data_IF_772109529447
#
_entry.id   IF_772109529447
#
_cell.length_a   1.000
_cell.length_b   1.000
_cell.length_c   1.000
_cell.angle_alpha   90.00
_cell.angle_beta   90.00
_cell.angle_gamma   90.00
#
_symmetry.space_group_name_H-M   'P 1'
#
loop_
_entity.id
_entity.type
_entity.pdbx_description
1 polymer ?
#
# COMPACT_ATOMS: atom_id res chain seq x y z
N UNK A 1 31.63 -28.42 26.97
CA UNK A 1 33.04 -27.25 26.81
C UNK A 1 32.08 -25.92 27.48
N UNK A 2 33.54 -25.96 28.47
CA UNK A 2 33.46 -24.76 29.02
C UNK A 2 34.05 -23.80 27.99
N UNK A 3 33.12 -22.53 28.28
CA UNK A 3 33.71 -21.40 27.47
C UNK A 3 35.05 -20.46 28.10
N UNK A 4 35.77 -20.57 27.51
CA UNK A 4 36.88 -20.05 27.59
C UNK A 4 36.55 -18.47 29.07
N UNK A 5 37.52 -18.03 29.91
CA UNK A 5 37.10 -17.26 31.01
C UNK A 5 36.78 -15.78 30.53
N UNK A 6 37.93 -15.63 29.45
CA UNK A 6 37.20 -14.32 28.82
C UNK A 6 36.49 -14.17 27.73
N UNK A 7 35.52 -15.38 27.51
CA UNK A 7 33.77 -15.33 26.71
C UNK A 7 33.36 -14.32 26.73
N UNK A 8 33.21 -14.09 27.99
CA UNK A 8 31.75 -13.41 28.95
C UNK A 8 32.35 -11.77 28.78
N UNK A 9 33.32 -11.59 28.85
CA UNK A 9 33.82 -10.24 29.21
C UNK A 9 34.01 -9.52 27.70
N UNK A 10 34.45 -10.11 26.75
CA UNK A 10 34.20 -10.03 25.63
C UNK A 10 32.57 -10.03 24.86
N UNK A 11 31.62 -10.72 25.06
CA UNK A 11 30.57 -10.49 25.33
C UNK A 11 29.65 -9.33 25.84
N UNK A 12 30.46 -9.33 27.15
CA UNK A 12 29.62 -8.00 27.47
C UNK A 12 30.29 -6.79 27.40
N UNK A 13 31.30 -6.82 26.73
CA UNK A 13 31.77 -5.44 26.15
C UNK A 13 31.56 -5.35 24.54
N UNK A 14 31.17 -6.77 23.94
CA UNK A 14 30.04 -6.21 22.09
C UNK A 14 28.87 -5.96 22.97
N UNK A 15 28.31 -6.36 23.81
CA UNK A 15 26.52 -6.24 24.27
C UNK A 15 26.86 -4.30 25.06
N UNK A 16 28.17 -3.99 25.29
CA UNK A 16 28.10 -2.68 26.24
C UNK A 16 28.40 -1.69 24.53
N UNK A 17 29.00 -2.21 24.05
CA UNK A 17 29.48 -1.41 22.37
C UNK A 17 27.76 -1.22 21.46
N UNK A 18 27.42 -2.08 21.58
CA UNK A 18 25.85 -2.09 20.73
C UNK A 18 25.26 -0.72 21.44
N UNK A 19 24.77 -1.84 23.01
CA UNK A 19 23.96 -0.56 23.48
C UNK A 19 24.57 1.32 23.08
N UNK A 20 25.71 1.30 23.02
CA UNK A 20 26.06 3.18 22.93
C UNK A 20 26.14 3.09 21.28
N UNK A 21 26.01 2.13 20.35
CA UNK A 21 26.33 2.72 19.08
C UNK A 21 24.85 2.46 18.31
N UNK A 22 24.17 1.61 18.75
CA UNK A 22 22.83 1.66 18.26
C UNK A 22 22.12 2.49 18.38
N UNK A 23 21.58 3.35 19.92
CA UNK A 23 21.38 4.48 19.99
C UNK A 23 21.98 5.91 19.18
N UNK A 24 23.27 5.97 19.20
CA UNK A 24 24.15 6.99 19.10
C UNK A 24 23.91 6.93 17.35
N UNK A 25 23.76 5.57 16.38
CA UNK A 25 23.52 5.79 15.23
C UNK A 25 22.28 6.50 14.74
N UNK A 26 20.89 5.86 15.63
CA UNK A 26 19.76 6.43 15.53
C UNK A 26 19.74 7.92 15.85
N UNK A 27 20.66 8.61 16.48
CA UNK A 27 20.59 9.81 16.91
C UNK A 27 21.33 10.75 16.10
N UNK A 28 22.06 9.86 15.44
CA UNK A 28 22.63 10.84 14.44
C UNK A 28 23.25 10.88 12.97
N UNK A 29 21.93 9.32 12.66
CA UNK A 29 21.94 9.29 11.13
C UNK A 29 20.39 9.24 10.64
N UNK A 30 19.90 10.12 9.98
CA UNK A 30 18.17 10.05 9.29
C UNK A 30 18.38 8.81 8.27
N UNK A 31 19.61 8.19 7.61
CA UNK A 31 19.17 7.01 6.96
C UNK A 31 19.10 5.75 8.02
N UNK A 32 19.47 6.33 9.23
CA UNK A 32 20.06 4.45 10.38
C UNK A 32 18.54 4.75 10.71
N UNK A 33 17.72 5.73 11.03
CA UNK A 33 16.63 5.73 11.57
C UNK A 33 15.57 5.22 10.42
N UNK A 34 15.25 5.54 9.34
CA UNK A 34 15.26 4.95 8.50
C UNK A 34 15.07 3.46 8.15
N UNK A 35 16.35 3.07 8.36
CA UNK A 35 16.17 1.81 8.07
C UNK A 35 15.72 0.96 9.24
N UNK A 36 16.23 1.43 10.23
CA UNK A 36 15.19 0.60 11.77
C UNK A 36 13.52 0.83 11.44
N UNK A 37 13.21 1.76 11.51
CA UNK A 37 11.94 1.91 11.49
C UNK A 37 11.41 0.90 10.17
N UNK A 38 11.97 0.91 8.82
CA UNK A 38 11.53 -0.05 8.16
C UNK A 38 11.95 -1.22 8.33
N UNK A 39 13.00 -1.50 9.03
CA UNK A 39 13.16 -2.95 9.29
C UNK A 39 11.83 -3.21 10.40
N UNK A 40 11.96 -2.41 11.47
CA UNK A 40 10.55 -2.85 12.37
C UNK A 40 9.01 -2.95 11.81
N UNK A 41 8.59 -1.75 10.43
CA UNK A 41 7.75 -2.39 9.73
C UNK A 41 7.80 -3.65 9.23
N UNK A 42 8.62 -4.20 8.47
CA UNK A 42 8.26 -5.46 7.94
C UNK A 42 8.43 -6.49 8.61
N UNK A 43 9.66 -5.97 9.30
CA UNK A 43 9.46 -7.33 10.93
C UNK A 43 8.10 -7.66 11.60
N UNK A 44 7.67 -6.52 11.75
CA UNK A 44 6.07 -6.44 12.86
C UNK A 44 5.12 -6.90 11.79
N UNK A 45 4.95 -6.73 10.31
CA UNK A 45 4.33 -7.48 9.79
C UNK A 45 4.53 -8.98 9.43
N UNK A 46 5.76 -9.71 9.47
CA UNK A 46 6.19 -10.87 9.54
C UNK A 46 5.50 -11.77 10.57
N UNK A 47 6.08 -10.63 11.62
CA UNK A 47 5.57 -11.18 13.11
C UNK A 47 4.08 -11.37 13.43
N UNK A 48 3.14 -10.48 12.60
CA UNK A 48 1.79 -11.09 12.36
C UNK A 48 1.05 -11.70 11.66
N UNK A 49 2.03 -11.97 10.77
CA UNK A 49 1.83 -12.89 10.08
C UNK A 49 1.66 -14.03 10.93
N UNK A 50 2.57 -14.71 11.08
CA UNK A 50 3.04 -15.39 11.73
C UNK A 50 2.08 -16.26 12.73
N UNK A 51 1.48 -15.06 13.92
CA UNK A 51 0.10 -15.23 14.41
C UNK A 51 -1.01 -15.51 13.82
N UNK A 52 -1.37 -14.78 12.54
CA UNK A 52 -2.39 -14.76 11.89
C UNK A 52 -2.68 -16.29 11.02
N UNK A 53 -1.31 -17.15 10.71
CA UNK A 53 -1.31 -18.08 9.79
C UNK A 53 -2.27 -19.57 10.72
N UNK A 54 -1.83 -20.15 11.83
CA UNK A 54 -2.59 -20.54 12.34
C UNK A 54 -4.48 -20.86 12.67
N UNK A 55 -4.94 -19.75 12.96
CA UNK A 55 -6.33 -18.92 12.35
C UNK A 55 -6.59 -19.13 11.36
N UNK A 56 -6.05 -18.65 10.18
CA UNK A 56 -6.30 -18.51 8.95
C UNK A 56 -6.20 -19.80 8.46
N UNK A 57 -5.19 -20.67 8.52
CA UNK A 57 -4.97 -22.31 8.38
C UNK A 57 -6.23 -23.12 8.61
N UNK A 58 -6.77 -23.12 9.67
CA UNK A 58 -8.12 -23.70 10.42
C UNK A 58 -9.03 -23.59 9.27
N UNK A 59 -9.28 -22.19 8.84
CA UNK A 59 -10.41 -21.85 7.85
C UNK A 59 -9.71 -22.37 6.15
N UNK A 60 -8.72 -22.92 6.18
CA UNK A 60 -8.28 -23.25 4.77
C UNK A 60 -8.05 -21.63 3.90
N UNK A 61 -7.55 -22.09 2.54
CA UNK A 61 -7.86 -20.79 2.21
C UNK A 61 -9.63 -19.81 1.77
N UNK A 62 -9.45 -19.06 2.47
CA UNK A 62 -10.64 -18.03 2.52
C UNK A 62 -10.47 -16.62 2.11
N UNK A 63 -11.28 -16.01 1.69
CA UNK A 63 -11.39 -14.33 1.45
C UNK A 63 -11.63 -14.00 2.75
N UNK A 64 -12.01 -14.41 3.60
CA UNK A 64 -12.89 -13.78 4.88
C UNK A 64 -11.54 -13.98 5.80
N UNK A 65 -10.60 -14.50 5.33
CA UNK A 65 -9.24 -13.89 6.31
C UNK A 65 -8.83 -12.88 6.21
N UNK A 66 -8.91 -12.27 5.39
CA UNK A 66 -8.74 -10.83 4.64
C UNK A 66 -9.23 -9.61 6.21
N UNK A 67 -10.48 -10.52 6.99
CA UNK A 67 -10.64 -9.43 8.14
C UNK A 67 -9.92 -9.64 8.98
N UNK A 68 -9.43 -10.76 9.54
CA UNK A 68 -8.13 -11.09 10.21
C UNK A 68 -6.99 -10.52 9.91
N UNK A 69 -6.30 -10.53 8.61
CA UNK A 69 -5.45 -9.91 8.88
C UNK A 69 -5.85 -8.29 8.57
N UNK A 70 -6.39 -7.71 8.23
CA UNK A 70 -7.40 -6.45 8.12
C UNK A 70 -7.36 -5.79 9.76
N UNK A 71 -7.92 -6.62 10.49
CA UNK A 71 -7.47 -6.33 12.09
C UNK A 71 -6.02 -6.45 12.74
N UNK A 72 -5.47 -6.87 12.28
CA UNK A 72 -4.33 -7.51 12.29
C UNK A 72 -3.56 -6.47 11.94
N UNK A 73 -3.52 -5.67 11.32
CA UNK A 73 -2.53 -4.85 10.42
C UNK A 73 -3.06 -2.78 10.68
N UNK A 74 -4.66 -2.92 11.29
CA UNK A 74 -5.31 -1.70 11.17
C UNK A 74 -4.55 -1.14 12.01
N UNK A 75 -3.78 -1.41 13.33
CA UNK A 75 -3.07 -0.47 14.57
C UNK A 75 -1.44 -0.33 14.27
N UNK A 76 -1.05 -1.09 13.03
CA UNK A 76 0.42 0.12 12.83
C UNK A 76 0.72 1.23 12.09
N UNK A 77 -0.53 1.84 11.92
CA UNK A 77 -0.47 3.46 11.74
C UNK A 77 0.13 4.17 12.97
N UNK A 78 -1.17 3.55 14.25
CA UNK A 78 -0.48 4.52 15.16
C UNK A 78 0.56 4.36 16.06
N UNK A 79 1.43 2.97 15.57
CA UNK A 79 3.07 2.52 15.85
C UNK A 79 3.55 3.70 14.84
N UNK A 80 3.23 4.29 14.25
CA UNK A 80 4.11 5.43 13.47
C UNK A 80 3.46 7.25 13.64
N UNK A 81 2.25 7.12 14.16
CA UNK A 81 1.69 8.06 14.36
C UNK A 81 1.40 8.70 13.04
N UNK A 82 0.52 7.82 12.56
CA UNK A 82 0.14 7.83 11.14
C UNK A 82 -1.54 8.18 11.53
N UNK A 83 -1.83 9.45 11.00
CA UNK A 83 -3.39 9.63 10.92
C UNK A 83 -4.04 9.54 9.39
N UNK A 84 -4.91 8.13 9.21
CA UNK A 84 -5.31 8.23 7.86
C UNK A 84 -6.59 8.50 7.68
N UNK A 85 -7.03 9.69 7.12
CA UNK A 85 -8.00 10.35 6.76
C UNK A 85 -8.71 9.95 5.58
N UNK A 86 -10.08 9.07 5.49
CA UNK A 86 -10.88 8.66 4.55
C UNK A 86 -11.90 9.79 4.17
N UNK A 87 -11.74 9.96 3.17
CA UNK A 87 -12.98 10.65 2.61
C UNK A 87 -14.11 9.75 1.35
N UNK A 88 -15.38 9.77 0.72
CA UNK A 88 -16.23 9.78 0.13
C UNK A 88 -16.27 8.00 0.41
N UNK A 89 -16.34 7.47 1.24
CA UNK A 89 -16.66 5.92 1.83
C UNK A 89 -17.78 5.63 1.72
N UNK A 90 -18.90 6.32 1.49
CA UNK A 90 -20.57 6.10 0.83
C UNK A 90 -20.44 5.81 -0.75
N UNK A 91 -19.76 6.00 -1.62
CA UNK A 91 -19.37 5.67 -2.57
C UNK A 91 -19.21 4.08 -3.20
N UNK A 92 -18.98 3.29 -1.94
CA UNK A 92 -18.62 1.50 -2.00
C UNK A 92 -19.97 1.06 -2.52
N UNK A 93 -20.35 0.23 -3.63
CA UNK A 93 -21.81 0.04 -3.89
C UNK A 93 -21.93 -1.58 -2.72
N UNK A 94 -22.91 -1.47 -1.63
CA UNK A 94 -23.02 -2.45 -0.53
C UNK A 94 -23.41 -3.40 -1.18
N UNK A 95 -24.03 -3.58 -2.40
CA UNK A 95 -24.73 -5.01 -2.64
C UNK A 95 -24.61 -5.40 -3.93
N UNK A 96 -22.68 -5.46 -4.51
CA UNK A 96 -22.58 -5.91 -5.68
C UNK A 96 -21.19 -6.11 -5.86
N UNK A 97 -20.41 -7.13 -6.48
CA UNK A 97 -19.23 -7.32 -6.59
C UNK A 97 -18.72 -6.13 -7.58
N UNK A 98 -17.24 -5.38 -7.46
CA UNK A 98 -16.69 -4.51 -8.07
C UNK A 98 -15.09 -4.40 -8.16
N UNK A 99 -14.72 -4.04 -8.91
CA UNK A 99 -12.26 -3.95 -9.18
C UNK A 99 -12.55 -2.55 -8.21
N UNK A 100 -11.83 -2.29 -7.31
CA UNK A 100 -10.77 -1.60 -6.65
C UNK A 100 -10.20 -0.71 -7.41
N UNK A 101 -9.73 0.49 -7.89
CA UNK A 101 -8.39 1.15 -8.70
C UNK A 101 -7.98 1.34 -7.46
N UNK A 102 -6.97 1.43 -7.20
CA UNK A 102 -6.03 2.42 -6.77
C UNK A 102 -4.47 2.46 -7.20
N UNK A 103 -4.22 4.33 -6.56
CA UNK A 103 -2.38 4.39 -7.24
C UNK A 103 -1.77 3.49 -6.02
N UNK A 104 -0.34 3.87 -6.50
CA UNK A 104 0.71 2.69 -5.90
C UNK A 104 1.89 3.69 -6.01
N UNK A 105 2.27 3.89 -4.72
CA UNK A 105 3.32 4.83 -3.91
C UNK A 105 4.44 3.89 -3.31
N UNK A 106 4.46 3.12 -2.65
CA UNK A 106 4.67 2.29 -1.63
C UNK A 106 4.48 1.06 -0.96
N UNK A 107 5.12 0.43 0.12
CA UNK A 107 4.51 -0.58 0.67
C UNK A 107 3.39 0.28 1.88
N UNK A 108 3.77 1.88 2.78
CA UNK A 108 2.94 2.33 3.42
C UNK A 108 1.36 2.53 2.68
N UNK A 109 1.52 1.96 1.38
CA UNK A 109 -0.01 2.09 1.29
C UNK A 109 -1.25 0.64 1.43
N UNK A 110 -0.40 0.06 2.55
CA UNK A 110 -1.23 -1.05 3.38
C UNK A 110 -1.63 -0.63 4.09
N UNK A 111 -0.86 0.81 4.61
CA UNK A 111 -1.98 1.74 5.70
C UNK A 111 -3.02 1.73 5.20
N UNK A 112 -2.92 2.73 4.53
CA UNK A 112 -4.42 3.41 3.86
C UNK A 112 -5.61 2.39 3.13
N UNK A 113 -4.88 1.32 2.33
CA UNK A 113 -6.10 0.23 2.24
C UNK A 113 -6.48 -0.77 3.19
N UNK A 114 -5.88 -0.71 4.24
CA UNK A 114 -6.52 -1.78 5.48
C UNK A 114 -8.01 -0.48 5.88
N UNK A 115 -7.52 0.62 6.16
CA UNK A 115 -8.49 1.17 6.74
C UNK A 115 -10.16 1.30 5.84
N UNK A 116 -9.72 1.28 4.25
CA UNK A 116 -11.15 1.03 3.42
C UNK A 116 -11.21 0.20 2.73
N UNK A 117 -10.78 -0.86 2.90
CA UNK A 117 -10.69 -2.60 2.62
C UNK A 117 -12.24 -2.75 3.06
N UNK A 118 -12.67 -2.91 1.31
CA UNK A 118 -14.23 -3.76 1.74
C UNK A 118 -14.32 -4.84 2.19
N UNK A 119 -15.48 -5.70 3.11
CA UNK A 119 -15.55 -6.62 2.95
C UNK A 119 -15.52 -7.50 1.71
N UNK A 120 -14.85 -8.80 2.24
CA UNK A 120 -14.61 -10.22 1.14
C UNK A 120 -14.10 -9.22 -0.29
N UNK A 121 -12.74 -8.44 0.31
CA UNK A 121 -11.60 -7.90 -1.13
C UNK A 121 -10.26 -8.64 -0.98
N UNK A 122 -10.04 -9.00 -1.89
CA UNK A 122 -8.84 -9.28 -2.12
C UNK A 122 -7.62 -9.11 -3.23
N UNK A 123 -6.72 -8.10 -2.75
CA UNK A 123 -6.06 -7.53 -3.65
C UNK A 123 -5.19 -8.25 -4.66
N UNK A 124 -4.88 -7.70 -5.80
CA UNK A 124 -3.85 -8.85 -6.85
C UNK A 124 -2.40 -8.30 -6.53
N UNK A 125 -1.68 -9.49 -6.22
CA UNK A 125 -0.10 -9.07 -5.95
C UNK A 125 0.70 -9.59 -6.99
N UNK A 126 1.83 -9.31 -6.83
CA UNK A 126 2.82 -9.94 -7.94
C UNK A 126 3.31 -11.63 -7.44
N UNK A 127 3.67 -12.47 -8.15
CA UNK A 127 3.96 -13.86 -7.74
C UNK A 127 5.06 -14.21 -6.99
N UNK A 128 6.23 -13.42 -6.86
CA UNK A 128 7.04 -13.18 -5.85
C UNK A 128 6.44 -12.97 -4.63
N UNK A 129 5.77 -12.24 -4.46
CA UNK A 129 4.70 -12.29 -2.90
C UNK A 129 5.00 -12.98 -2.29
N UNK A 130 4.65 -14.28 -2.70
CA UNK A 130 4.20 -15.59 -2.83
C UNK A 130 5.45 -16.15 -1.89
N UNK A 131 6.23 -15.77 -1.89
CA UNK A 131 7.22 -16.03 -1.14
C UNK A 131 8.22 -15.05 -0.24
N UNK A 132 7.23 -14.38 0.09
CA UNK A 132 7.95 -13.64 1.21
C UNK A 132 7.76 -13.61 2.49
N UNK A 133 8.20 -15.20 2.65
CA UNK A 133 8.03 -15.71 4.13
C UNK A 133 6.26 -15.73 4.62
N UNK A 134 6.43 -15.48 5.73
CA UNK A 134 4.94 -15.85 6.95
C UNK A 134 4.27 -14.71 6.14
N UNK A 135 4.68 -13.38 5.85
CA UNK A 135 3.60 -12.59 4.98
C UNK A 135 2.83 -13.18 3.30
N UNK A 136 3.83 -13.86 2.62
CA UNK A 136 3.00 -14.71 1.48
C UNK A 136 2.15 -15.37 1.80
N UNK A 137 2.61 -16.28 2.79
CA UNK A 137 1.72 -17.35 3.30
C UNK A 137 0.16 -17.06 3.66
N UNK A 138 0.20 -16.16 4.67
CA UNK A 138 -1.00 -15.09 5.18
C UNK A 138 -1.81 -14.71 3.95
N UNK A 139 -1.37 -14.34 2.99
CA UNK A 139 -1.92 -13.83 2.22
C UNK A 139 -2.53 -14.73 0.88
N UNK A 140 -1.69 -16.23 1.16
CA UNK A 140 -2.40 -16.47 0.07
C UNK A 140 -3.36 -17.65 1.19
N UNK A 141 -3.01 -17.46 1.80
CA UNK A 141 -4.62 -18.46 3.25
C UNK A 141 -5.85 -17.32 3.15
N UNK A 142 -6.00 -15.90 2.77
CA UNK A 142 -6.31 -14.72 3.25
C UNK A 142 -6.74 -14.85 1.39
N UNK A 143 -6.89 -15.61 0.58
CA UNK A 143 -7.44 -15.37 -1.02
C UNK A 143 -6.64 -14.63 -1.89
N UNK A 144 -5.66 -13.86 -1.91
CA UNK A 144 -4.69 -13.10 -2.36
C UNK A 144 -4.35 -13.90 -3.38
N UNK A 145 -4.57 -13.23 -4.85
CA UNK A 145 -4.65 -13.51 -6.24
C UNK A 145 -3.27 -13.14 -6.79
N UNK A 146 -1.97 -14.11 -6.92
CA UNK A 146 -0.67 -13.72 -7.04
C UNK A 146 -0.91 -14.13 -8.71
N UNK A 147 -0.52 -13.30 -9.70
CA UNK A 147 -0.44 -13.44 -10.72
C UNK A 147 1.48 -12.75 -11.47
N UNK A 148 1.72 -13.81 -12.10
CA UNK A 148 2.75 -13.31 -13.08
C UNK A 148 2.80 -12.67 -14.06
N UNK A 149 3.26 -10.75 -13.83
CA UNK A 149 2.99 -10.04 -14.28
C UNK A 149 4.24 -10.10 -16.21
N UNK A 150 4.89 -11.23 -15.75
CA UNK A 150 5.96 -11.10 -16.93
C UNK A 150 5.14 -11.85 -18.22
N UNK A 151 4.32 -13.43 -17.98
CA UNK A 151 3.71 -14.13 -18.35
C UNK A 151 2.31 -13.28 -19.09
N UNK A 152 2.01 -12.60 -19.87
CA UNK A 152 1.07 -12.09 -20.03
C UNK A 152 -0.48 -13.38 -20.77
N UNK A 153 0.09 -14.15 -21.14
CA UNK A 153 -1.16 -15.09 -21.72
C UNK A 153 -1.71 -15.48 -20.04
N UNK A 154 -0.55 -16.18 -19.30
CA UNK A 154 -1.12 -16.19 -17.80
C UNK A 154 -1.77 -15.32 -16.94
N UNK A 155 -1.24 -14.04 -17.02
CA UNK A 155 -2.33 -12.96 -16.76
C UNK A 155 -3.61 -12.84 -16.84
N UNK A 156 -3.92 -13.35 -18.43
CA UNK A 156 -5.29 -13.03 -18.81
C UNK A 156 -5.81 -13.77 -18.77
N UNK A 157 -5.53 -15.27 -18.61
CA UNK A 157 -6.41 -16.52 -18.19
C UNK A 157 -6.51 -16.43 -16.48
N UNK A 158 -5.88 -16.42 -15.68
CA UNK A 158 -5.78 -15.65 -14.36
C UNK A 158 -7.32 -14.49 -14.22
N UNK A 159 -6.72 -13.78 -14.84
CA UNK A 159 -7.69 -12.64 -14.76
C UNK A 159 -9.37 -12.96 -15.49
N UNK A 160 -9.40 -13.79 -16.29
CA UNK A 160 -10.59 -14.11 -16.72
C UNK A 160 -11.27 -15.58 -15.46
N UNK A 161 -10.44 -16.00 -14.80
CA UNK A 161 -11.33 -17.16 -13.56
C UNK A 161 -11.06 -15.58 -11.96
N UNK A 162 -10.61 -14.95 -12.40
CA UNK A 162 -11.06 -13.94 -11.37
C UNK A 162 -12.65 -13.59 -11.49
N UNK A 163 -12.76 -12.61 -13.01
CA UNK A 163 -14.16 -12.44 -13.47
C UNK A 163 -15.09 -13.01 -12.85
N UNK A 164 -15.10 -14.75 -13.22
CA UNK A 164 -16.26 -15.56 -12.71
C UNK A 164 -16.06 -15.97 -11.65
N UNK A 165 -14.63 -15.57 -10.67
CA UNK A 165 -15.27 -15.96 -9.04
C UNK A 165 -15.35 -14.63 -8.24
N UNK A 166 -15.45 -13.88 -9.21
CA UNK A 166 -15.52 -12.21 -8.50
C UNK A 166 -17.46 -11.95 -8.24
N UNK A 167 -17.63 -12.93 -9.65
CA UNK A 167 -19.46 -13.12 -9.44
C UNK A 167 -19.90 -14.55 -8.81
N UNK A 168 -19.28 -15.00 -9.27
CA UNK A 168 -20.07 -16.35 -8.44
C UNK A 168 -19.64 -16.60 -6.87
N UNK A 169 -18.85 -16.03 -6.32
CA UNK A 169 -18.11 -16.18 -4.52
C UNK A 169 -18.59 -14.67 -3.95
N UNK A 170 -19.56 -13.74 -4.49
CA UNK A 170 -19.58 -12.19 -4.35
C UNK A 170 -18.05 -11.87 -3.57
N UNK A 171 -17.22 -11.47 -4.51
CA UNK A 171 -15.65 -11.21 -4.01
C UNK A 171 -15.58 -9.82 -4.46
N UNK A 172 -14.68 -9.28 -3.97
CA UNK A 172 -14.25 -7.78 -4.63
C UNK A 172 -12.83 -7.85 -4.53
N UNK A 173 -12.62 -7.43 -5.67
CA UNK A 173 -10.67 -7.16 -6.17
C UNK A 173 -10.34 -6.06 -6.04
N UNK A 174 -9.35 -5.75 -5.57
CA UNK A 174 -8.67 -4.49 -5.29
C UNK A 174 -7.04 -4.50 -6.34
N UNK A 175 -6.88 -3.70 -7.13
CA UNK A 175 -5.66 -3.83 -8.09
C UNK A 175 -5.39 -2.08 -8.57
N UNK A 176 -4.04 -3.13 -7.99
CA UNK A 176 -2.79 -1.50 -8.33
C UNK A 176 -2.70 -1.13 -9.75
N UNK A 177 -2.92 -0.35 -10.73
CA UNK A 177 -3.44 -0.85 -12.32
C UNK A 177 -1.76 -0.78 -12.96
N UNK A 178 -0.59 0.94 -11.42
CA UNK A 178 0.56 1.00 -11.98
C UNK A 178 1.48 -0.03 -12.22
N UNK A 179 0.80 -0.92 -11.66
CA UNK A 179 1.70 -2.66 -11.80
C UNK A 179 3.12 -2.89 -11.12
N UNK A 180 3.56 -1.33 -10.56
CA UNK A 180 4.99 -1.46 -9.75
C UNK A 180 4.66 0.19 -8.63
N UNK A 181 5.56 0.21 -7.63
CA UNK A 181 5.23 1.37 -6.89
C UNK A 181 6.03 2.71 -7.65
N UNK A 182 5.31 3.47 -7.54
CA UNK A 182 5.61 4.83 -7.91
C UNK A 182 6.42 5.74 -6.44
N UNK A 183 7.61 5.72 -6.25
CA UNK A 183 8.33 6.72 -5.36
C UNK A 183 8.68 8.33 -5.67
N UNK A 184 8.34 8.67 -7.02
CA UNK A 184 8.55 10.01 -8.41
C UNK A 184 7.19 11.01 -7.61
N UNK A 185 6.44 10.54 -6.86
CA UNK A 185 4.97 12.04 -6.49
C UNK A 185 4.19 11.75 -7.50
N UNK A 186 4.71 11.27 -8.63
CA UNK A 186 3.76 11.40 -9.73
C UNK A 186 2.42 9.85 -9.68
N UNK A 187 1.83 9.65 -10.96
CA UNK A 187 1.39 8.36 -10.83
C UNK A 187 1.57 8.28 -12.22
N UNK A 188 2.10 6.95 -12.42
CA UNK A 188 2.54 6.38 -13.38
C UNK A 188 1.37 5.81 -14.34
N UNK A 189 1.48 5.91 -15.98
CA UNK A 189 -0.45 4.95 -16.69
C UNK A 189 -0.16 3.46 -16.37
N UNK A 190 -1.87 3.62 -16.32
CA UNK A 190 -2.45 2.41 -16.06
C UNK A 190 -2.23 1.71 -16.98
N UNK A 191 -2.06 0.38 -16.22
CA UNK A 191 -2.15 -0.82 -17.36
C UNK A 191 -3.66 -1.31 -17.12
N UNK A 192 -3.63 -1.96 -18.15
CA UNK A 192 -5.34 -1.60 -19.06
C UNK A 192 -5.82 -3.27 -18.19
N UNK A 193 -5.34 -3.89 -17.40
CA UNK A 193 -5.72 -5.40 -16.95
C UNK A 193 -6.81 -5.32 -15.79
N UNK A 194 -7.04 -3.79 -15.15
CA UNK A 194 -7.64 -4.00 -13.79
C UNK A 194 -9.25 -3.48 -14.68
N UNK A 195 -9.05 -2.89 -15.95
CA UNK A 195 -10.88 -2.38 -16.77
C UNK A 195 -10.76 -3.62 -17.46
N UNK A 196 -10.09 -4.34 -18.06
CA UNK A 196 -10.80 -5.46 -18.76
C UNK A 196 -11.54 -6.32 -17.90
N UNK A 197 -11.10 -6.88 -16.66
CA UNK A 197 -11.75 -7.21 -15.36
C UNK A 197 -13.01 -7.06 -14.80
N UNK A 198 -12.68 -5.52 -14.84
CA UNK A 198 -14.73 -5.11 -14.58
C UNK A 198 -15.23 -5.23 -16.08
N UNK A 199 -14.75 -4.88 -17.05
CA UNK A 199 -15.56 -5.03 -18.40
C UNK A 199 -15.70 -6.25 -18.79
N UNK A 200 -14.76 -7.53 -18.27
CA UNK A 200 -15.33 -8.88 -18.57
C UNK A 200 -16.27 -9.64 -17.62
N UNK A 201 -16.00 -9.27 -16.63
CA UNK A 201 -16.91 -9.52 -15.30
C UNK A 201 -18.41 -8.07 -15.31
N UNK A 202 -18.91 -7.52 -15.90
CA UNK A 202 -19.91 -6.56 -16.08
C UNK A 202 -20.03 -5.69 -14.85
N UNK A 203 -18.79 -5.56 -13.87
CA UNK A 203 -19.17 -4.99 -12.83
C UNK A 203 -18.29 -3.45 -12.85
N UNK A 204 -18.55 -2.46 -11.30
CA UNK A 204 -18.49 -1.40 -11.83
C UNK A 204 -16.81 -1.20 -11.31
N UNK A 205 -16.10 -0.11 -12.03
CA UNK A 205 -15.08 0.40 -10.63
C UNK A 205 -15.19 1.35 -9.99
N UNK A 206 -14.64 1.09 -8.54
CA UNK A 206 -14.37 2.35 -7.37
C UNK A 206 -12.88 2.56 -7.74
N UNK A 207 -12.69 4.06 -8.21
CA UNK A 207 -11.43 4.46 -7.99
C UNK A 207 -11.38 5.34 -6.46
N UNK A 208 -9.72 4.46 -6.41
CA UNK A 208 -9.12 5.06 -4.59
C UNK A 208 -8.31 5.91 -5.51
N UNK A 209 -7.98 6.98 -4.35
CA UNK A 209 -6.58 7.74 -4.89
C UNK A 209 -6.14 7.55 -3.03
N UNK A 210 -4.94 7.33 -3.35
CA UNK A 210 -4.12 7.71 -1.97
C UNK A 210 -3.75 8.76 -2.27
N UNK A 211 -3.45 9.76 -1.17
CA UNK A 211 -2.35 11.35 -1.67
C UNK A 211 -1.33 11.02 -1.65
N UNK A 212 -0.16 12.27 -1.94
CA UNK A 212 1.12 11.75 -1.72
C UNK A 212 1.44 12.12 -0.33
N UNK A 213 2.59 11.20 0.26
CA UNK A 213 2.76 10.98 1.80
C UNK A 213 4.25 11.09 2.03
N UNK A 214 4.84 12.04 0.81
CA UNK A 214 6.09 12.13 0.30
C UNK A 214 6.59 13.13 1.58
N UNK A 215 5.93 13.66 2.32
CA UNK A 215 5.99 14.94 3.46
C UNK A 215 7.34 13.90 4.37
N UNK A 216 6.11 13.16 4.80
CA UNK A 216 6.79 12.01 5.95
C UNK A 216 7.65 10.80 5.50
N UNK A 217 7.28 9.99 4.18
CA UNK A 217 7.88 9.02 4.11
C UNK A 217 8.36 9.35 2.73
N UNK A 218 9.82 8.87 2.30
CA UNK A 218 10.07 9.11 0.88
C UNK A 218 11.77 8.64 0.79
N UNK A 219 11.78 6.95 -0.14
CA UNK A 219 12.67 5.92 -0.03
C UNK A 219 13.79 6.67 -0.34
N UNK A 220 14.06 7.93 -1.54
CA UNK A 220 15.08 8.30 -2.16
C UNK A 220 16.16 8.62 -1.36
N UNK A 221 15.22 10.08 -0.47
CA UNK A 221 16.11 10.75 0.58
C UNK A 221 16.07 9.65 1.77
N UNK A 222 15.63 8.45 1.86
CA UNK A 222 15.66 7.80 3.55
C UNK A 222 14.92 8.23 4.55
N UNK A 223 14.01 9.16 4.09
CA UNK A 223 13.11 9.53 5.25
C UNK A 223 12.11 9.06 5.37
N UNK A 224 11.99 8.76 6.67
CA UNK A 224 10.83 7.96 7.41
C UNK A 224 10.22 8.89 9.40
N UNK A 225 10.05 10.01 8.69
CA UNK A 225 9.40 10.49 10.15
C UNK A 225 8.21 10.27 10.79
N UNK A 226 8.27 10.36 12.26
CA UNK A 226 6.89 9.81 12.96
C UNK A 226 5.75 10.84 13.59
N UNK A 227 4.68 10.66 13.46
CA UNK A 227 3.69 11.74 13.51
C UNK A 227 3.93 12.28 15.11
N UNK A 228 4.52 11.51 16.26
CA UNK A 228 4.96 12.35 17.02
C UNK A 228 6.61 13.27 17.26
N UNK A 229 7.46 12.91 16.38
CA UNK A 229 8.66 13.48 16.28
C UNK A 229 8.44 14.85 16.02
N UNK A 230 9.40 15.23 16.98
CA UNK A 230 9.33 17.25 16.62
C UNK A 230 9.24 18.07 15.52
N UNK A 231 8.87 18.69 15.09
CA UNK A 231 8.63 19.31 13.81
C UNK A 231 9.95 20.13 13.42
N UNK A 232 10.70 20.12 14.59
CA UNK A 232 11.39 21.25 14.46
C UNK A 232 12.89 20.53 14.66
N UNK A 233 12.54 18.81 14.75
CA UNK A 233 14.01 18.31 14.52
C UNK A 233 15.09 18.20 13.50
N UNK A 234 15.80 18.64 13.44
CA UNK A 234 17.00 18.12 12.18
C UNK A 234 16.71 17.26 11.07
N UNK A 235 16.38 16.08 11.08
CA UNK A 235 15.70 15.08 10.34
C UNK A 235 14.36 15.12 9.51
N UNK A 236 13.09 16.09 10.25
CA UNK A 236 12.33 16.84 9.57
C UNK A 236 12.80 18.02 8.90
N UNK A 237 13.76 18.75 9.14
CA UNK A 237 14.12 19.88 8.32
C UNK A 237 14.67 19.41 6.91
N UNK A 238 14.62 18.63 6.29
CA UNK A 238 15.37 17.97 5.13
C UNK A 238 14.32 18.08 3.90
N UNK A 239 13.28 19.42 4.36
CA UNK A 239 12.17 19.99 2.90
C UNK A 239 13.09 20.55 2.13
N UNK A 240 12.57 20.23 0.79
CA UNK A 240 13.37 21.13 0.09
C UNK A 240 12.96 22.27 0.13
N UNK A 241 13.75 24.11 -0.42
CA UNK A 241 13.40 25.20 0.11
C UNK A 241 11.90 25.43 -1.05
N UNK A 242 10.80 25.63 0.04
CA UNK A 242 9.88 26.54 -0.95
C UNK A 242 8.60 25.71 -0.25
N UNK A 243 8.26 24.49 0.59
CA UNK A 243 7.17 24.59 1.74
C UNK A 243 6.97 25.11 3.32
N UNK A 244 6.95 26.20 3.47
CA UNK A 244 6.49 26.76 4.79
C UNK A 244 5.07 26.73 4.61
N UNK A 245 4.37 25.62 5.02
CA UNK A 245 3.06 25.69 5.62
C UNK A 245 3.43 25.42 6.83
N UNK A 246 3.06 25.55 8.07
CA UNK A 246 2.84 24.84 9.37
C UNK A 246 1.55 24.10 9.30
N UNK A 247 1.65 22.93 9.13
CA UNK A 247 0.19 22.32 9.04
C UNK A 247 0.14 21.33 10.46
N UNK A 248 -0.75 21.54 11.18
CA UNK A 248 -0.50 21.06 12.45
C UNK A 248 -0.87 19.91 12.74
N UNK A 249 -0.80 19.00 11.29
CA UNK A 249 -0.85 17.38 11.01
C UNK A 249 -0.18 17.09 10.02
N UNK A 250 1.27 16.98 10.46
CA UNK A 250 2.32 16.70 9.51
C UNK A 250 2.20 15.07 8.78
N UNK A 251 1.70 14.74 9.46
CA UNK A 251 1.59 12.88 8.83
C UNK A 251 0.09 12.04 8.83
N UNK A 252 -0.71 12.78 7.76
CA UNK A 252 -1.64 12.59 7.27
C UNK A 252 -1.53 11.83 5.98
N UNK A 253 -2.26 11.14 5.89
CA UNK A 253 -2.55 9.89 4.56
C UNK A 253 -3.89 10.29 4.51
N UNK A 254 -4.60 11.11 3.23
CA UNK A 254 -5.82 11.16 2.70
C UNK A 254 -6.01 9.90 1.56
N UNK A 255 -7.11 9.42 1.70
CA UNK A 255 -7.60 8.36 0.78
C UNK A 255 -9.63 8.96 0.48
N UNK A 256 -9.37 9.55 -0.87
CA UNK A 256 -10.52 9.39 -1.44
C UNK A 256 -11.12 8.30 -2.74
N UNK A 257 -12.50 7.97 -1.67
CA UNK A 257 -12.64 7.03 -2.32
C UNK A 257 -13.89 7.64 -3.25
N UNK A 258 -13.64 7.82 -4.83
CA UNK A 258 -14.88 8.48 -6.21
C UNK A 258 -15.72 7.56 -6.63
N UNK A 259 -16.07 8.44 -6.98
CA UNK A 259 -17.59 7.67 -7.47
C UNK A 259 -17.63 6.90 -8.93
N UNK A 260 -18.98 5.87 -8.68
CA UNK A 260 -18.63 4.55 -9.65
C UNK A 260 -18.03 4.70 -11.08
N UNK A 261 -17.10 4.06 -11.20
CA UNK A 261 -17.20 4.07 -13.32
C UNK A 261 -18.26 2.67 -13.52
N UNK A 262 -18.98 2.80 -14.42
CA UNK A 262 -19.87 2.25 -15.04
C UNK A 262 -19.71 1.83 -16.10
N UNK A 263 -20.01 1.16 -16.76
CA UNK A 263 -19.93 0.46 -18.26
C UNK A 263 -21.26 1.45 -18.95
N UNK A 264 -21.91 2.14 -18.55
CA UNK A 264 -22.43 3.14 -18.98
C UNK A 264 -22.02 4.38 -19.08
N UNK A 265 -20.75 4.59 -18.55
CA UNK A 265 -20.36 5.77 -18.52
C UNK A 265 -19.11 6.34 -19.56
N UNK A 266 -19.06 4.65 -19.64
CA UNK A 266 -17.58 4.16 -20.82
C UNK A 266 -17.87 5.14 -22.28
N UNK A 267 -18.65 5.93 -22.51
CA UNK A 267 -18.85 6.75 -23.48
C UNK A 267 -17.93 7.89 -24.48
N UNK A 268 -17.18 8.16 -23.12
CA UNK A 268 -15.88 9.15 -23.64
C UNK A 268 -14.47 8.89 -23.49
N UNK A 269 -14.00 7.76 -24.24
CA UNK A 269 -12.68 7.51 -24.58
C UNK A 269 -12.29 7.80 -25.49
N UNK A 270 -12.47 9.03 -26.32
CA UNK A 270 -12.04 9.75 -27.28
C UNK A 270 -10.25 9.82 -27.91
N UNK A 271 -9.86 9.31 -28.89
CA UNK A 271 -8.68 9.36 -29.27
C UNK A 271 -8.45 11.01 -29.24
N UNK A 272 -7.40 11.68 -28.69
CA UNK A 272 -7.17 13.21 -28.88
C UNK A 272 -7.09 13.17 -30.43
N UNK A 273 -7.55 14.55 -31.32
CA UNK A 273 -6.58 14.83 -32.16
C UNK A 273 -5.30 14.80 -32.62
N UNK A 274 -4.93 14.28 -33.95
CA UNK A 274 -3.19 14.32 -33.94
C UNK A 274 -2.52 15.77 -34.21
N UNK A 275 -1.91 15.96 -32.98
CA UNK A 275 -1.01 17.13 -33.07
C UNK A 275 0.56 16.64 -32.59
N UNK A 276 1.39 16.18 -33.68
CA UNK A 276 3.01 16.07 -32.74
C UNK A 276 3.36 15.60 -31.63
N UNK A 277 3.61 14.55 -31.31
CA UNK A 277 4.98 13.85 -31.21
C UNK A 277 4.60 12.52 -30.64
N UNK A 278 5.65 11.44 -31.03
CA UNK A 278 5.11 10.24 -31.02
C UNK A 278 5.74 9.33 -29.89
N UNK A 279 4.87 8.34 -30.14
CA UNK A 279 4.64 6.64 -29.21
C UNK A 279 5.05 6.88 -27.76
N UNK A 280 4.04 6.29 -26.94
CA UNK A 280 3.45 5.36 -26.18
C UNK A 280 2.27 5.77 -25.72
N UNK A 281 1.43 4.58 -25.70
CA UNK A 281 -0.17 4.26 -25.87
C UNK A 281 -0.50 3.70 -24.40
N UNK A 282 -0.61 5.29 -23.51
CA UNK A 282 -1.08 4.90 -22.15
C UNK A 282 -2.64 5.26 -21.90
N UNK A 283 -3.60 4.95 -21.37
CA UNK A 283 -4.96 5.24 -20.83
C UNK A 283 -4.67 6.23 -19.94
N UNK A 284 -5.34 7.54 -20.00
CA UNK A 284 -5.44 8.76 -19.52
C UNK A 284 -6.46 8.32 -18.22
N UNK A 285 -6.64 8.49 -17.40
CA UNK A 285 -7.91 8.15 -16.57
C UNK A 285 -8.00 9.65 -15.84
N UNK A 286 -8.65 10.36 -16.39
CA UNK A 286 -9.10 11.78 -15.72
C UNK A 286 -9.88 11.53 -14.21
N UNK A 287 -9.31 11.24 -13.33
CA UNK A 287 -9.53 11.21 -11.95
C UNK A 287 -10.31 12.66 -11.94
N UNK A 288 -11.53 13.28 -11.71
CA UNK A 288 -11.98 14.96 -11.17
C UNK A 288 -11.25 14.61 -9.95
N UNK A 289 -10.24 16.05 -9.91
CA UNK A 289 -9.00 16.48 -8.99
C UNK A 289 -10.46 16.37 -7.95
N UNK A 290 -9.55 15.29 -6.50
CA UNK A 290 -10.36 15.77 -5.34
C UNK A 290 -9.46 17.37 -4.70
N UNK A 291 -9.61 18.00 -5.44
CA UNK A 291 -9.40 19.73 -4.88
C UNK A 291 -9.66 19.47 -3.52
N UNK A 292 -8.87 19.59 -2.67
CA UNK A 292 -8.68 20.49 -1.19
C UNK A 292 -9.33 21.83 -1.42
N UNK A 293 -11.14 21.50 -0.76
CA UNK A 293 -11.91 22.63 -0.65
C UNK A 293 -11.02 23.08 0.22
N UNK A 294 -11.03 25.03 -0.06
CA UNK A 294 -10.08 25.87 0.98
C UNK A 294 -11.27 25.92 1.88
N UNK A 295 -10.59 25.50 3.73
CA UNK A 295 -11.86 25.41 4.94
C UNK A 295 -11.57 27.21 4.59
N UNK A 296 -13.19 27.56 4.36
CA UNK A 296 -13.62 29.05 5.01
C UNK A 296 -14.34 29.24 6.16
N UNK A 297 -14.40 29.63 7.23
CA UNK A 297 -13.99 29.52 8.33
C UNK A 297 -16.26 29.48 8.78
#
# INVERSE_FOLDING_TARGET
>A
MELWPGAWTVLLLLFLLLLFLLPTLWFCSPSAKYFFKMAFYNGWILFLAVLAIPVCAVRGRNVENMKILRLMLLHIKYLYGIRVEVRGAHHFPPSQPYVVVSNHQSSLDLLGMMEVLPGRCVPIAKRELLWAGSAGLACWLAGVIFIDRKRTGDAISVMSEVAQTLLTQDVRVWVFPEGTRNHNGSMLPFKRGAFHLAVQAQVPIVPIVMSSYQDFYCKKERRFTSGWEDPASPSSQVSAPGCRFFQPWQHTMWVCCTSLLTSRHATWIHPWPPRQTSIAGGMKVRLRECTAQPWTP
#
